data_IF_163696731090
#
_entry.id   IF_163696731090
#
_cell.length_a   1.000
_cell.length_b   1.000
_cell.length_c   1.000
_cell.angle_alpha   90.00
_cell.angle_beta   90.00
_cell.angle_gamma   90.00
#
_symmetry.space_group_name_H-M   'P 1'
#
loop_
_entity.id
_entity.type
_entity.pdbx_description
1 polymer ?
#
# COMPACT_ATOMS: atom_id res chain seq x y z
N UNK A 1 22.79 25.60 -2.11
CA UNK A 1 22.27 25.11 -3.16
C UNK A 1 21.14 24.11 -3.09
N UNK A 2 20.08 24.71 -3.84
CA UNK A 2 18.87 23.88 -3.42
C UNK A 2 19.22 22.08 -4.50
N UNK A 3 19.49 21.42 -4.13
CA UNK A 3 19.33 20.31 -4.94
C UNK A 3 18.30 19.89 -6.44
N UNK A 4 18.96 19.80 -7.70
CA UNK A 4 17.99 19.62 -8.66
C UNK A 4 17.28 18.34 -8.52
N UNK A 5 16.19 18.09 -9.27
CA UNK A 5 15.03 17.15 -9.62
C UNK A 5 15.68 15.46 -9.58
N UNK A 6 16.64 15.62 -10.40
CA UNK A 6 17.38 14.25 -10.58
C UNK A 6 17.91 13.74 -9.11
N UNK A 7 18.64 14.56 -8.97
CA UNK A 7 19.86 14.68 -7.60
C UNK A 7 19.07 14.36 -5.93
N UNK A 8 17.78 14.99 -6.23
CA UNK A 8 17.05 14.84 -5.24
C UNK A 8 16.41 13.39 -4.97
N UNK A 9 15.84 12.95 -5.92
CA UNK A 9 15.27 11.56 -6.00
C UNK A 9 16.31 10.59 -6.25
N UNK A 10 17.77 10.66 -6.63
CA UNK A 10 18.58 9.90 -6.46
C UNK A 10 18.96 9.58 -5.09
N UNK A 11 19.55 10.65 -4.30
CA UNK A 11 19.67 10.72 -3.09
C UNK A 11 18.44 10.27 -2.03
N UNK A 12 17.61 10.29 -2.29
CA UNK A 12 16.45 9.71 -1.87
C UNK A 12 16.66 8.33 -1.17
N UNK A 13 16.63 7.41 -2.75
CA UNK A 13 17.69 6.11 -2.80
C UNK A 13 19.01 5.79 -2.57
N UNK A 14 19.61 6.47 -2.55
CA UNK A 14 20.86 5.86 -1.83
C UNK A 14 20.97 6.31 -0.18
N UNK A 15 20.61 7.72 -0.12
CA UNK A 15 20.87 8.11 1.52
C UNK A 15 19.49 7.35 2.25
N UNK A 16 18.61 7.53 1.74
CA UNK A 16 17.42 6.93 2.78
C UNK A 16 17.23 5.31 2.80
N UNK A 17 17.05 4.71 1.74
CA UNK A 17 16.81 3.57 1.48
C UNK A 17 17.99 2.69 1.84
N UNK A 18 19.16 2.83 0.84
CA UNK A 18 20.42 2.30 0.85
C UNK A 18 20.95 2.67 2.59
N UNK A 19 21.39 3.72 2.14
CA UNK A 19 22.41 3.84 3.58
C UNK A 19 21.54 4.24 5.05
N UNK A 20 20.31 3.88 4.94
CA UNK A 20 19.58 3.99 6.29
C UNK A 20 19.70 5.04 6.98
N UNK A 21 19.44 6.63 6.35
CA UNK A 21 20.39 7.50 7.04
C UNK A 21 18.58 8.04 7.06
N UNK A 22 17.12 7.48 8.01
CA UNK A 22 15.84 8.32 8.23
C UNK A 22 16.13 9.64 9.07
N UNK A 23 17.20 9.79 9.73
CA UNK A 23 16.99 11.50 9.83
C UNK A 23 17.54 12.28 8.79
N UNK A 24 17.75 12.15 7.69
CA UNK A 24 17.42 12.67 6.42
C UNK A 24 16.13 12.75 5.45
N UNK A 25 15.10 12.20 5.86
CA UNK A 25 14.01 11.51 5.31
C UNK A 25 12.87 12.97 4.56
N UNK A 26 13.10 13.98 5.80
CA UNK A 26 12.51 15.38 5.69
C UNK A 26 12.94 16.29 5.17
N UNK A 27 14.56 16.11 4.63
CA UNK A 27 15.07 17.05 3.96
C UNK A 27 14.70 16.44 2.34
N UNK A 28 14.37 15.21 1.96
CA UNK A 28 14.03 14.73 0.54
C UNK A 28 12.65 14.26 0.00
N UNK A 29 11.20 14.14 1.25
CA UNK A 29 10.60 14.82 0.84
C UNK A 29 9.14 15.83 1.67
N UNK A 30 8.67 16.32 0.69
CA UNK A 30 7.90 17.61 1.53
C UNK A 30 7.04 16.82 2.45
N UNK A 31 6.62 16.95 4.13
CA UNK A 31 5.25 16.73 4.71
C UNK A 31 3.82 16.60 3.92
N UNK A 32 3.96 17.72 3.25
CA UNK A 32 2.73 17.94 2.54
C UNK A 32 2.71 16.87 1.08
N UNK A 33 3.56 16.28 0.87
CA UNK A 33 3.81 15.24 -0.69
C UNK A 33 2.79 14.44 -0.69
N UNK A 34 2.12 14.59 -1.72
CA UNK A 34 1.17 13.20 -2.04
C UNK A 34 1.59 11.77 -2.83
N UNK A 35 1.53 10.90 -2.49
CA UNK A 35 1.18 10.03 -2.90
C UNK A 35 0.12 9.03 -3.83
N UNK A 36 -0.18 8.71 -4.72
CA UNK A 36 -1.06 8.64 -5.67
C UNK A 36 -0.95 6.93 -5.55
N UNK A 37 -1.86 6.19 -4.88
CA UNK A 37 -2.27 4.50 -5.03
C UNK A 37 -2.81 4.59 -5.81
N UNK A 38 -2.85 3.39 -6.92
CA UNK A 38 -3.28 2.99 -8.01
C UNK A 38 -4.71 2.81 -8.06
N UNK A 39 -5.39 2.62 -9.09
CA UNK A 39 -7.04 1.96 -8.97
C UNK A 39 -6.92 0.94 -8.90
N UNK A 40 -8.27 0.26 -8.48
CA UNK A 40 -8.73 -1.34 -8.23
C UNK A 40 -10.33 -1.84 -8.46
N UNK A 41 -10.50 -2.75 -8.46
CA UNK A 41 -11.51 -2.95 -8.15
C UNK A 41 -12.03 -3.74 -6.66
N UNK A 42 -12.86 -3.37 -6.08
CA UNK A 42 -13.23 -3.82 -4.42
C UNK A 42 -14.58 -2.81 -3.77
N UNK A 43 -14.09 -3.15 -2.80
CA UNK A 43 -15.00 -2.32 -1.39
C UNK A 43 -14.24 -1.28 -1.30
N UNK A 44 -13.22 -0.59 -1.67
CA UNK A 44 -12.58 0.44 -1.29
C UNK A 44 -11.95 0.74 0.52
N UNK A 45 -11.94 -0.81 0.54
CA UNK A 45 -11.70 -1.18 2.32
C UNK A 45 -10.29 -1.49 2.22
N UNK A 46 -9.36 -0.81 3.00
CA UNK A 46 -8.01 -1.36 3.73
C UNK A 46 -8.08 -1.49 4.98
N UNK A 47 -7.19 -2.98 5.22
CA UNK A 47 -8.01 -3.58 6.55
C UNK A 47 -6.10 -3.65 7.23
N UNK A 48 -6.31 -3.53 8.12
CA UNK A 48 -4.60 -4.44 8.91
C UNK A 48 -5.19 -5.33 10.30
N UNK A 49 -3.78 -5.78 10.54
CA UNK A 49 -4.43 -7.17 11.16
C UNK A 49 -3.35 -6.42 12.62
N UNK A 50 -4.36 -6.98 13.40
CA UNK A 50 -3.73 -6.35 14.95
C UNK A 50 -4.80 -7.78 16.18
N UNK A 51 -3.61 -8.27 16.54
CA UNK A 51 -4.35 -8.76 18.20
C UNK A 51 -5.49 -10.22 17.60
N UNK A 52 -5.16 -10.71 16.63
CA UNK A 52 -6.38 -11.52 15.85
C UNK A 52 -7.30 -11.38 15.26
N UNK A 53 -7.54 -9.65 15.31
CA UNK A 53 -8.53 -9.11 14.18
C UNK A 53 -8.13 -7.93 13.19
N UNK A 54 -9.65 -8.68 12.21
CA UNK A 54 -8.90 -8.00 11.45
C UNK A 54 -9.77 -6.14 10.83
N UNK A 55 -9.13 -4.87 11.20
CA UNK A 55 -9.70 -3.90 11.56
C UNK A 55 -9.56 -2.69 9.87
N UNK A 56 -10.08 -2.02 10.04
CA UNK A 56 -10.27 -1.21 8.75
C UNK A 56 -9.48 -0.25 8.85
N UNK A 57 -8.45 0.09 8.37
CA UNK A 57 -7.84 1.14 8.27
C UNK A 57 -7.66 2.25 7.79
N UNK A 58 -8.12 2.00 6.97
CA UNK A 58 -8.80 3.23 5.46
C UNK A 58 -10.04 2.67 4.69
N UNK A 59 -10.84 3.68 4.34
CA UNK A 59 -11.80 3.81 3.51
C UNK A 59 -11.53 4.78 2.02
N UNK A 60 -11.34 4.12 1.00
CA UNK A 60 -10.81 4.92 -0.15
C UNK A 60 -11.94 6.07 -0.51
N UNK A 61 -11.23 7.07 -0.09
CA UNK A 61 -12.19 8.55 -0.34
C UNK A 61 -13.05 8.20 -2.27
N UNK A 62 -13.58 8.63 -1.88
CA UNK A 62 -15.07 8.53 -3.13
C UNK A 62 -15.09 6.68 -3.43
N UNK A 63 -14.83 5.75 -2.72
CA UNK A 63 -14.90 4.21 -2.92
C UNK A 63 -16.43 3.75 -2.45
N UNK A 64 -16.91 2.52 -2.94
CA UNK A 64 -17.58 1.70 -2.86
C UNK A 64 -18.34 1.56 -1.11
N UNK A 65 -17.52 1.59 -0.07
CA UNK A 65 -18.00 1.61 1.02
C UNK A 65 -18.04 2.66 2.13
N UNK A 66 -17.85 4.25 0.96
CA UNK A 66 -17.93 5.75 2.09
C UNK A 66 -19.64 5.75 2.91
N UNK A 67 -19.35 5.99 3.97
CA UNK A 67 -20.45 6.04 4.83
C UNK A 67 -21.16 4.67 5.20
N UNK A 68 -20.92 3.72 4.59
CA UNK A 68 -21.09 2.63 5.14
C UNK A 68 -20.53 1.83 6.64
N UNK A 69 -19.25 1.84 6.33
CA UNK A 69 -17.74 1.65 7.18
C UNK A 69 -17.14 2.65 7.54
N UNK A 70 -16.40 2.46 8.47
CA UNK A 70 -15.51 3.92 9.21
C UNK A 70 -14.38 2.74 9.59
N UNK A 71 -13.21 3.69 10.06
CA UNK A 71 -12.11 3.35 10.00
C UNK A 71 -12.19 3.17 11.52
N UNK A 72 -11.11 2.17 11.89
CA UNK A 72 -11.77 1.18 13.41
C UNK A 72 -12.76 0.47 13.80
N UNK A 73 -13.57 -0.11 12.99
CA UNK A 73 -14.49 -1.35 12.56
C UNK A 73 -13.80 -2.35 12.71
N UNK A 74 -14.07 -3.15 13.42
CA UNK A 74 -13.83 -4.95 13.20
C UNK A 74 -14.44 -5.38 12.02
N UNK A 75 -13.93 -6.17 11.25
CA UNK A 75 -15.17 -6.86 10.36
C UNK A 75 -14.84 -8.50 10.95
N UNK A 76 -15.75 -9.19 11.34
CA UNK A 76 -16.42 -10.46 11.67
C UNK A 76 -16.37 -11.19 11.32
N UNK A 77 -17.13 -10.64 9.87
CA UNK A 77 -17.35 -11.55 8.72
C UNK A 77 -17.61 -11.04 7.22
N UNK A 78 -17.27 -11.35 6.36
CA UNK A 78 -17.68 -11.10 5.16
C UNK A 78 -18.00 -12.13 4.53
N UNK A 79 -19.40 -11.69 3.35
CA UNK A 79 -20.32 -13.13 2.26
C UNK A 79 -20.26 -12.12 1.17
N UNK A 80 -20.44 -13.08 0.00
CA UNK A 80 -20.93 -13.11 -1.23
C UNK A 80 -21.87 -14.02 -1.52
N UNK A 81 -22.05 -14.20 -2.76
CA UNK A 81 -23.50 -15.10 -3.39
C UNK A 81 -22.63 -16.06 -3.35
N UNK A 82 -21.16 -16.31 -3.14
CA UNK A 82 -20.54 -17.41 -3.27
C UNK A 82 -19.56 -18.04 -2.14
N UNK A 83 -19.39 -17.53 -1.45
CA UNK A 83 -18.44 -17.72 -0.07
C UNK A 83 -18.96 -16.87 1.31
N UNK A 84 -18.69 -17.42 2.34
CA UNK A 84 -18.46 -16.55 3.86
C UNK A 84 -17.12 -16.95 4.05
N UNK A 85 -16.83 -15.82 4.59
CA UNK A 85 -15.60 -15.29 5.55
C UNK A 85 -15.95 -15.52 6.95
N UNK A 86 -15.86 -15.87 7.74
CA UNK A 86 -16.29 -16.09 9.05
C UNK A 86 -14.69 -16.11 10.24
N UNK A 87 -14.49 -15.03 10.92
CA UNK A 87 -13.64 -14.86 11.69
C UNK A 87 -11.99 -14.78 11.51
N UNK A 88 -11.03 -14.28 12.02
CA UNK A 88 -9.98 -13.96 11.48
C UNK A 88 -8.94 -14.59 10.43
N UNK A 89 -8.75 -15.91 10.87
CA UNK A 89 -8.30 -16.83 9.97
C UNK A 89 -8.75 -16.72 8.64
N UNK A 90 -10.11 -16.98 8.04
CA UNK A 90 -10.78 -17.03 6.54
C UNK A 90 -10.81 -15.39 6.11
N UNK A 91 -10.77 -14.68 7.10
CA UNK A 91 -10.48 -12.55 6.79
C UNK A 91 -9.37 -12.85 6.28
N UNK A 92 -8.28 -12.93 6.60
CA UNK A 92 -7.25 -12.89 6.61
C UNK A 92 -6.56 -13.63 5.07
N UNK A 93 -6.73 -14.76 4.77
CA UNK A 93 -6.52 -15.52 3.92
C UNK A 93 -7.82 -14.90 2.67
N UNK A 94 -8.64 -14.77 2.64
CA UNK A 94 -9.82 -14.43 2.01
C UNK A 94 -9.80 -13.35 1.14
N UNK A 95 -10.11 -13.24 -0.18
CA UNK A 95 -10.25 -12.17 -1.35
C UNK A 95 -11.74 -11.64 -0.89
N UNK A 96 -12.17 -11.45 0.10
CA UNK A 96 -13.51 -10.91 -0.15
C UNK A 96 -13.81 -9.43 -0.52
N UNK A 97 -12.94 -8.56 -0.09
CA UNK A 97 -13.06 -6.72 -0.68
C UNK A 97 -12.42 -6.85 -2.32
N UNK A 98 -11.76 -7.40 -3.03
CA UNK A 98 -11.80 -7.68 -4.30
C UNK A 98 -12.63 -8.80 -5.11
N UNK A 99 -12.99 -8.64 -6.26
CA UNK A 99 -13.71 -9.44 -7.10
C UNK A 99 -14.64 -8.47 -8.12
N UNK A 100 -15.76 -9.14 -8.66
CA UNK A 100 -16.92 -8.73 -9.84
C UNK A 100 -17.37 -8.14 -9.48
N UNK A 101 -17.17 -6.82 -10.24
CA UNK A 101 -17.75 -4.93 -10.41
C UNK A 101 -19.32 -5.36 -9.91
N UNK A 102 -20.34 -4.96 -9.06
CA UNK A 102 -21.73 -4.42 -9.27
C UNK A 102 -21.96 -5.95 -8.47
N UNK A 103 -21.00 -7.06 -7.54
CA UNK A 103 -21.60 -7.98 -6.92
C UNK A 103 -21.66 -7.49 -5.45
N UNK A 104 -22.41 -7.76 -4.47
CA UNK A 104 -22.74 -7.18 -3.49
C UNK A 104 -22.24 -8.23 -2.06
N UNK A 105 -21.15 -7.74 -1.12
CA UNK A 105 -20.92 -8.29 0.03
C UNK A 105 -21.74 -7.91 0.87
N UNK A 106 -22.05 -8.70 1.89
CA UNK A 106 -22.62 -7.87 3.37
C UNK A 106 -21.17 -8.03 4.43
N UNK A 107 -21.41 -7.71 5.00
CA UNK A 107 -20.04 -7.74 6.61
C UNK A 107 -20.73 -7.05 7.49
N UNK A 108 -20.79 -7.94 8.78
CA UNK A 108 -20.74 -8.35 9.86
C UNK A 108 -19.46 -7.50 10.50
N UNK A 109 -20.07 -6.16 11.41
CA UNK A 109 -18.91 -5.65 12.12
C UNK A 109 -19.08 -5.60 13.39
N UNK A 110 -18.12 -4.85 14.34
CA UNK A 110 -17.87 -4.47 15.27
C UNK A 110 -17.49 -3.14 15.81
N UNK A 111 -18.34 -2.11 16.01
CA UNK A 111 -17.64 -0.54 16.49
C UNK A 111 -18.26 -0.68 17.84
N UNK A 112 -17.22 -0.31 18.57
CA UNK A 112 -17.31 -0.71 20.00
C UNK A 112 -17.83 -2.03 20.25
N UNK A 113 -18.79 -1.45 21.05
CA UNK A 113 -19.70 -2.66 21.54
C UNK A 113 -21.44 -2.83 20.70
N UNK A 114 -20.96 -2.56 19.63
CA UNK A 114 -22.22 -2.34 18.83
C UNK A 114 -22.01 -3.52 17.45
N UNK A 115 -23.01 -4.15 17.14
CA UNK A 115 -23.15 -4.71 15.94
C UNK A 115 -23.44 -4.50 15.01
N UNK A 116 -23.15 -4.29 13.44
CA UNK A 116 -23.43 -3.89 12.58
C UNK A 116 -23.44 -4.57 11.18
N UNK A 117 -24.46 -4.65 10.32
CA UNK A 117 -24.32 -4.71 9.03
C UNK A 117 -24.26 -4.24 8.07
N UNK A 118 -23.43 -3.97 7.10
CA UNK A 118 -23.14 -3.25 5.74
C UNK A 118 -23.18 -3.87 4.67
N UNK A 119 -23.63 -4.09 4.09
CA UNK A 119 -23.84 -4.30 2.08
C UNK A 119 -23.14 -3.10 1.28
N UNK A 120 -21.96 -3.87 1.07
CA UNK A 120 -21.16 -3.08 0.03
C UNK A 120 -21.32 -3.05 -1.20
N UNK A 121 -21.40 -2.87 -2.01
CA UNK A 121 -21.38 -3.31 -3.42
C UNK A 121 -20.05 -2.95 -4.19
N UNK A 122 -19.33 -4.06 -5.16
CA UNK A 122 -18.40 -4.23 -5.52
C UNK A 122 -17.69 -2.86 -6.37
N UNK A 123 -17.07 -2.13 -6.91
CA UNK A 123 -17.10 -0.70 -7.80
C UNK A 123 -15.18 -0.59 -7.74
N UNK A 124 -15.51 0.52 -8.68
CA UNK A 124 -13.92 0.92 -9.07
C UNK A 124 -13.75 1.70 -8.27
N UNK A 125 -12.01 1.72 -7.57
CA UNK A 125 -11.51 2.65 -6.59
C UNK A 125 -11.03 3.22 -7.88
N UNK A 126 -11.07 4.52 -7.54
CA UNK A 126 -10.25 5.54 -8.94
C UNK A 126 -8.64 5.40 -8.24
N UNK A 127 -8.23 5.01 -7.49
CA UNK A 127 -6.84 5.64 -6.42
C UNK A 127 -7.38 6.26 -5.35
N UNK A 128 -6.11 6.30 -4.55
CA UNK A 128 -6.58 7.34 -3.97
C UNK A 128 -5.23 8.24 -3.19
N UNK A 129 -4.97 9.06 -2.57
CA UNK A 129 -4.07 10.25 -2.54
C UNK A 129 -3.44 9.85 -0.88
N UNK A 130 -2.31 9.66 -0.61
CA UNK A 130 -1.72 9.60 0.93
C UNK A 130 -0.59 10.72 0.89
N UNK A 131 -1.23 11.21 2.14
CA UNK A 131 -0.12 12.26 2.82
C UNK A 131 0.96 11.42 3.24
N UNK A 132 2.28 12.31 2.76
CA UNK A 132 3.57 11.50 3.29
C UNK A 132 3.43 11.72 4.98
N UNK A 133 3.99 12.96 5.52
CA UNK A 133 3.54 13.01 6.77
C UNK A 133 2.61 12.56 7.45
N UNK A 134 1.59 11.43 7.15
CA UNK A 134 0.80 11.06 7.65
C UNK A 134 1.14 9.54 7.62
N UNK A 135 1.94 9.29 6.94
CA UNK A 135 2.64 7.35 6.64
C UNK A 135 3.96 7.79 7.00
N UNK A 136 4.93 8.91 7.16
CA UNK A 136 6.12 8.72 7.32
C UNK A 136 6.60 7.68 8.66
N UNK A 137 6.24 7.99 9.92
CA UNK A 137 6.72 6.80 10.61
C UNK A 137 6.43 5.41 10.51
N UNK A 138 5.48 5.35 9.70
CA UNK A 138 4.90 3.61 9.58
C UNK A 138 5.61 2.97 8.09
N UNK A 139 6.18 4.18 6.98
CA UNK A 139 7.37 4.00 6.08
C UNK A 139 8.64 3.68 6.82
N UNK A 140 9.44 4.69 8.07
CA UNK A 140 10.47 4.43 8.73
C UNK A 140 10.51 2.87 9.15
N UNK A 141 9.02 2.71 9.73
CA UNK A 141 9.07 1.14 10.56
C UNK A 141 8.94 0.12 9.58
N UNK A 142 8.57 0.42 8.38
CA UNK A 142 9.05 -0.88 7.95
C UNK A 142 10.20 -0.87 7.28
N UNK A 143 11.00 -0.18 6.88
CA UNK A 143 12.45 -0.22 6.83
C UNK A 143 13.30 -0.55 7.83
N UNK A 144 12.80 -0.07 8.89
CA UNK A 144 13.57 -0.46 10.22
C UNK A 144 13.30 -2.20 10.82
N UNK A 145 11.69 -2.35 10.30
CA UNK A 145 11.64 -3.45 11.42
C UNK A 145 11.45 -4.58 10.38
N UNK A 146 10.70 -4.27 9.21
CA UNK A 146 10.03 -5.45 7.63
C UNK A 146 11.72 -5.41 6.77
N UNK A 147 12.09 -4.53 6.40
CA UNK A 147 12.97 -4.81 5.66
C UNK A 147 14.26 -3.99 5.64
N UNK A 148 14.72 -4.65 6.90
CA UNK A 148 15.77 -4.28 7.26
C UNK A 148 17.46 -4.71 6.68
N UNK A 149 17.24 -5.42 5.28
CA UNK A 149 18.46 -5.49 4.29
C UNK A 149 18.00 -4.90 2.88
N UNK A 150 16.84 -3.74 2.92
CA UNK A 150 16.61 -3.52 1.37
C UNK A 150 17.25 -2.96 0.75
N UNK A 151 17.84 -3.20 -0.16
CA UNK A 151 18.95 -2.24 -1.41
C UNK A 151 18.38 -2.46 -2.57
N UNK A 152 18.59 -1.42 -3.21
CA UNK A 152 17.79 -0.93 -4.11
C UNK A 152 18.81 -0.40 -5.45
N UNK A 153 18.71 -0.98 -6.71
CA UNK A 153 19.81 -0.42 -7.64
C UNK A 153 18.67 0.02 -8.58
N UNK A 154 18.92 1.67 -8.75
CA UNK A 154 18.64 2.50 -9.55
C UNK A 154 19.19 2.28 -11.05
N UNK A 155 18.31 1.50 -12.09
CA UNK A 155 18.31 1.51 -13.20
C UNK A 155 18.25 1.92 -14.23
N UNK A 156 17.16 2.78 -14.27
CA UNK A 156 17.16 4.13 -15.25
C UNK A 156 16.70 5.08 -14.88
N UNK A 157 17.07 5.98 -15.05
CA UNK A 157 16.53 7.50 -14.63
C UNK A 157 16.11 8.57 -15.74
N UNK A 158 14.84 9.19 -15.80
CA UNK A 158 14.70 10.40 -16.63
C UNK A 158 13.81 11.28 -16.14
N UNK A 159 14.26 12.52 -16.80
CA UNK A 159 13.65 13.41 -16.28
C UNK A 159 13.44 14.22 -17.20
N UNK A 160 12.61 15.40 -16.70
CA UNK A 160 11.62 16.47 -17.79
C UNK A 160 11.39 17.75 -16.90
N UNK A 161 11.59 18.54 -16.42
CA UNK A 161 11.40 19.65 -15.63
C UNK A 161 11.11 19.48 -14.59
N UNK A 162 10.18 19.41 -13.72
CA UNK A 162 10.36 19.09 -12.09
C UNK A 162 9.67 17.50 -12.06
N UNK A 163 9.52 16.73 -13.04
CA UNK A 163 9.43 15.02 -13.37
C UNK A 163 10.39 14.51 -13.33
N UNK A 164 10.62 12.99 -12.13
CA UNK A 164 11.68 12.21 -12.46
C UNK A 164 11.06 10.95 -12.37
N UNK A 165 11.27 10.51 -13.32
CA UNK A 165 10.86 8.76 -13.64
C UNK A 165 11.71 8.05 -13.15
N UNK A 166 11.68 6.98 -12.22
CA UNK A 166 13.18 5.74 -12.34
C UNK A 166 12.21 4.76 -12.29
N UNK A 167 12.95 3.43 -12.73
CA UNK A 167 12.77 2.21 -13.11
C UNK A 167 13.82 1.51 -12.22
N UNK A 168 13.62 0.90 -10.77
CA UNK A 168 14.81 0.15 -10.13
C UNK A 168 14.39 -1.23 -9.42
N UNK A 169 15.68 -1.40 -9.32
CA UNK A 169 15.24 -3.15 -8.81
C UNK A 169 15.56 -3.48 -7.11
N UNK A 170 14.88 -3.51 -6.63
CA UNK A 170 14.58 -3.98 -5.21
C UNK A 170 15.25 -5.13 -4.69
N UNK A 171 15.95 -5.04 -3.64
CA UNK A 171 16.06 -6.98 -2.65
C UNK A 171 15.81 -6.40 -1.28
N UNK A 172 15.00 -7.70 -0.92
CA UNK A 172 14.87 -7.03 0.84
C UNK A 172 14.79 -8.67 1.39
N UNK A 173 14.94 -9.13 2.45
CA UNK A 173 14.27 -10.24 3.18
C UNK A 173 13.47 -9.80 3.71
N UNK A 174 11.91 -10.53 3.93
CA UNK A 174 10.64 -10.07 4.72
C UNK A 174 10.91 -10.85 6.00
N UNK A 175 10.76 -9.81 6.82
CA UNK A 175 10.91 -10.23 8.16
C UNK A 175 9.39 -11.52 8.85
N UNK A 176 8.57 -11.08 8.09
CA UNK A 176 7.53 -12.13 8.08
C UNK A 176 7.46 -13.88 7.34
N UNK A 177 8.09 -13.43 6.27
CA UNK A 177 8.41 -15.07 5.61
C UNK A 177 9.73 -15.47 6.00
N UNK A 178 10.61 -14.76 6.26
CA UNK A 178 12.37 -14.96 6.47
C UNK A 178 12.47 -15.50 5.34
N UNK A 179 12.26 -15.26 3.80
CA UNK A 179 12.81 -15.30 2.60
C UNK A 179 13.04 -13.95 1.94
N UNK A 180 13.95 -14.11 1.22
CA UNK A 180 14.65 -13.00 -0.04
C UNK A 180 13.54 -12.82 -0.91
N UNK A 181 13.68 -11.71 -1.59
CA UNK A 181 12.73 -11.26 -3.00
C UNK A 181 13.04 -10.48 -3.58
N UNK A 182 12.95 -10.15 -5.07
CA UNK A 182 14.30 -8.88 -5.50
C UNK A 182 12.69 -8.90 -6.67
N UNK A 183 12.81 -7.73 -6.61
CA UNK A 183 11.09 -7.03 -7.86
C UNK A 183 11.80 -5.55 -8.09
N UNK A 184 10.99 -5.35 -9.38
CA UNK A 184 11.34 -4.16 -9.66
C UNK A 184 10.22 -2.82 -9.36
N UNK A 185 10.43 -1.97 -9.64
CA UNK A 185 9.57 -1.16 -9.58
C UNK A 185 9.44 0.35 -10.85
N UNK A 186 8.52 1.01 -10.75
CA UNK A 186 8.88 2.15 -11.75
C UNK A 186 7.72 3.29 -11.06
N UNK A 187 8.55 4.34 -10.32
CA UNK A 187 8.21 5.27 -9.86
C UNK A 187 8.31 6.73 -10.75
N UNK A 188 7.73 7.70 -10.61
CA UNK A 188 7.52 9.11 -10.91
C UNK A 188 7.17 9.97 -10.04
N UNK A 189 8.51 10.70 -9.96
CA UNK A 189 8.20 11.68 -8.71
C UNK A 189 7.88 13.30 -8.92
N UNK A 190 7.54 14.10 -8.71
CA UNK A 190 7.48 15.54 -8.76
C UNK A 190 8.18 16.22 -7.43
N UNK A 191 9.17 16.88 -8.00
CA UNK A 191 10.06 17.97 -7.11
C UNK A 191 10.04 19.73 -6.98
N UNK A 192 9.54 20.05 -6.38
CA UNK A 192 9.89 21.11 -5.72
C UNK A 192 10.64 21.83 -4.81
N UNK A 193 11.17 22.64 -5.02
CA UNK A 193 12.78 23.52 -3.59
C UNK A 193 13.50 22.46 -3.27
N UNK A 194 13.35 21.48 -4.18
CA UNK A 194 14.58 20.05 -3.50
C UNK A 194 14.19 18.94 -2.80
N UNK A 195 12.82 18.78 -2.77
CA UNK A 195 12.01 18.02 -1.71
C UNK A 195 11.17 17.23 -3.03
N UNK A 196 10.50 16.09 -3.17
CA UNK A 196 9.38 15.14 -3.48
C UNK A 196 8.10 15.78 -2.92
N UNK A 197 7.29 16.11 -3.47
CA UNK A 197 6.31 16.99 -3.58
C UNK A 197 5.05 16.03 -3.71
N UNK A 198 5.71 15.04 -4.51
CA UNK A 198 3.99 14.25 -5.27
C UNK A 198 4.74 12.87 -5.84
N UNK A 199 4.67 11.70 -6.03
CA UNK A 199 4.64 10.75 -6.11
C UNK A 199 3.43 9.93 -7.16
N UNK A 200 3.77 8.57 -8.27
CA UNK A 200 3.23 7.68 -8.41
C UNK A 200 4.05 6.41 -8.51
N UNK A 201 3.31 5.43 -7.82
CA UNK A 201 4.24 4.26 -7.74
C UNK A 201 3.67 3.02 -8.55
N UNK A 202 4.06 2.05 -9.00
CA UNK A 202 4.18 0.48 -9.46
C UNK A 202 5.26 -0.39 -9.28
N UNK A 203 5.17 -1.58 -8.34
CA UNK A 203 5.99 -2.73 -8.00
C UNK A 203 5.42 -3.54 -8.49
N UNK A 204 6.00 -4.54 -9.00
CA UNK A 204 6.02 -6.38 -9.32
C UNK A 204 5.64 -7.25 -8.11
N UNK A 205 4.60 -6.67 -7.59
CA UNK A 205 3.94 -7.17 -6.08
C UNK A 205 3.67 -8.54 -6.30
N UNK A 206 3.54 -8.90 -7.80
CA UNK A 206 3.61 -10.37 -7.87
C UNK A 206 4.45 -10.84 -8.10
N UNK A 207 5.78 -10.93 -8.56
CA UNK A 207 7.26 -11.36 -8.27
C UNK A 207 7.69 -11.66 -7.30
N UNK A 208 7.27 -10.24 -6.25
CA UNK A 208 7.53 -10.52 -4.61
C UNK A 208 6.80 -11.23 -4.27
N UNK A 209 5.59 -11.44 -4.25
CA UNK A 209 4.87 -12.59 -3.23
C UNK A 209 4.82 -14.02 -3.63
N UNK A 210 5.29 -14.14 -5.49
CA UNK A 210 5.79 -15.95 -5.56
C UNK A 210 7.26 -16.23 -4.89
N UNK A 211 8.26 -14.85 -4.70
CA UNK A 211 9.09 -15.35 -4.06
C UNK A 211 9.49 -15.50 -2.46
N UNK A 212 8.26 -15.16 -1.97
CA UNK A 212 7.95 -15.26 -0.47
C UNK A 212 7.10 -16.67 -0.88
N UNK A 213 7.00 -17.09 -1.10
CA UNK A 213 6.38 -18.52 -1.39
C UNK A 213 4.61 -18.49 -1.23
N UNK A 214 4.29 -17.28 -1.74
CA UNK A 214 2.32 -17.46 -2.20
C UNK A 214 2.15 -18.39 -3.34
N UNK A 215 0.86 -18.79 -2.87
CA UNK A 215 0.44 -19.38 -4.42
C UNK A 215 -0.90 -18.83 -4.70
N UNK A 216 -0.94 -18.62 -6.32
CA UNK A 216 -2.13 -17.96 -6.93
C UNK A 216 -3.20 -19.28 -7.13
N UNK A 217 -3.92 -19.12 -6.52
CA UNK A 217 -5.26 -20.11 -6.65
C UNK A 217 -5.91 -19.18 -8.14
N UNK A 218 -6.12 -19.31 -9.19
CA UNK A 218 -7.29 -18.89 -9.99
C UNK A 218 -8.56 -18.87 -8.60
N UNK A 219 -9.55 -18.16 -9.52
CA UNK A 219 -11.07 -17.89 -8.34
C UNK A 219 -11.42 -19.33 -9.02
N UNK A 220 -12.24 -20.11 -8.00
CA UNK A 220 -13.26 -21.29 -8.72
C UNK A 220 -14.20 -20.29 -9.70
N UNK A 221 -14.72 -21.62 -10.36
CA UNK A 221 -15.43 -20.53 -11.84
C UNK A 221 -17.25 -21.20 -10.60
#
# INVERSE_FOLDING_TARGET
MKRMPRETVIGFFEQILNQRRFDLIDEYFDASSISHNPPYVGCGLLTTEREDKVLVRLVAPGGPAVGLVLPGDEILEAADAQHTWTGYEALKAGLWGQGVIGTRVVLQLRRGEELLEATVERGLVAGFDQHFGAIRDAFIHYLEEEARDLTTTVERVVEQGDLVAVYAINRATSSEYNRQAVWAECDIFRVADGRIVESWGIEDGQSWMRQQGFRFTPPEE
#
